data_IF_305395333046
#
_entry.id   IF_305395333046
#
_cell.length_a   1.000
_cell.length_b   1.000
_cell.length_c   1.000
_cell.angle_alpha   90.00
_cell.angle_beta   90.00
_cell.angle_gamma   90.00
#
_symmetry.space_group_name_H-M   'P 1'
#
loop_
_entity.id
_entity.type
_entity.pdbx_description
1 polymer ?
#
# COMPACT_ATOMS: atom_id res chain seq x y z
N UNK A 1 -3.37 -2.65 -20.07
CA UNK A 1 -4.52 -1.20 -20.75
C UNK A 1 -3.55 0.22 -20.44
N UNK A 2 -2.65 -0.02 -20.98
CA UNK A 2 -1.52 1.25 -20.66
C UNK A 2 -0.82 1.45 -21.73
N UNK A 3 -0.47 0.43 -22.41
CA UNK A 3 0.21 0.14 -23.95
C UNK A 3 -0.53 0.99 -24.80
N UNK A 4 -1.96 0.89 -24.97
CA UNK A 4 -2.40 0.87 -26.02
C UNK A 4 -2.68 2.86 -25.81
N UNK A 5 -2.68 3.13 -24.87
CA UNK A 5 -3.16 4.90 -24.58
C UNK A 5 -2.07 5.70 -24.95
N UNK A 6 -0.49 5.37 -25.05
CA UNK A 6 0.60 5.64 -25.45
C UNK A 6 0.78 6.04 -27.26
N UNK A 7 -0.07 4.96 -27.84
CA UNK A 7 -0.81 5.50 -29.28
C UNK A 7 -1.57 6.20 -30.05
N UNK A 8 -2.08 7.06 -28.74
CA UNK A 8 -3.31 7.68 -29.26
C UNK A 8 -2.47 9.81 -28.69
N UNK A 9 -1.30 9.76 -28.58
CA UNK A 9 -0.43 10.90 -28.44
C UNK A 9 -1.07 11.74 -27.04
N UNK A 10 -1.45 11.54 -26.05
CA UNK A 10 -2.05 12.42 -24.95
C UNK A 10 -0.87 12.07 -24.29
N UNK A 11 0.29 13.37 -24.10
CA UNK A 11 1.46 13.51 -23.57
C UNK A 11 0.49 14.56 -22.06
N UNK A 12 1.48 14.48 -20.98
CA UNK A 12 0.60 15.26 -19.61
C UNK A 12 -1.08 14.78 -19.39
N UNK A 13 -1.41 13.64 -18.44
CA UNK A 13 -2.83 14.05 -17.84
C UNK A 13 -2.53 14.71 -16.67
N UNK A 14 -3.17 15.92 -16.44
CA UNK A 14 -3.19 16.57 -15.04
C UNK A 14 -4.01 16.14 -14.04
N UNK A 15 -3.89 16.06 -12.83
CA UNK A 15 -5.11 15.80 -11.82
C UNK A 15 -6.77 16.61 -12.17
N UNK A 16 -6.83 17.08 -12.61
CA UNK A 16 -7.65 17.89 -13.12
C UNK A 16 -8.90 16.93 -14.13
N UNK A 17 -8.07 16.48 -15.35
CA UNK A 17 -8.63 15.40 -16.46
C UNK A 17 -9.28 14.28 -15.40
N UNK A 18 -8.48 13.78 -14.96
CA UNK A 18 -9.41 12.78 -14.23
C UNK A 18 -10.87 12.95 -13.28
N UNK A 19 -10.69 14.13 -12.99
CA UNK A 19 -12.06 14.34 -11.93
C UNK A 19 -12.55 14.39 -13.31
N UNK A 20 -12.55 15.26 -14.21
CA UNK A 20 -13.75 15.60 -15.05
C UNK A 20 -14.08 14.32 -15.72
N UNK A 21 -13.26 13.51 -16.09
CA UNK A 21 -14.29 12.17 -16.42
C UNK A 21 -14.91 11.73 -16.10
N UNK A 22 -14.56 11.29 -14.55
CA UNK A 22 -15.76 10.69 -13.59
C UNK A 22 -16.53 11.48 -13.02
N UNK A 23 -16.84 12.88 -13.71
CA UNK A 23 -18.61 13.67 -13.42
C UNK A 23 -18.74 13.45 -15.14
N UNK A 24 -18.40 13.25 -16.12
CA UNK A 24 -19.32 12.91 -17.26
C UNK A 24 -19.53 11.46 -17.33
N UNK A 25 -18.95 10.33 -16.96
CA UNK A 25 -19.11 9.26 -16.66
C UNK A 25 -20.58 8.98 -15.88
N UNK A 26 -21.85 9.91 -15.32
CA UNK A 26 -22.91 10.04 -14.33
C UNK A 26 -23.09 8.77 -13.48
N UNK A 27 -21.98 8.48 -12.98
CA UNK A 27 -22.43 7.52 -11.76
C UNK A 27 -22.45 8.41 -10.23
N UNK A 28 -24.24 8.83 -10.28
CA UNK A 28 -24.51 9.27 -9.09
C UNK A 28 -24.46 8.22 -7.75
N UNK A 29 -23.96 8.82 -6.60
CA UNK A 29 -23.61 8.31 -4.99
C UNK A 29 -24.84 7.53 -5.09
N UNK A 30 -25.11 6.47 -4.88
CA UNK A 30 -26.39 5.69 -4.21
C UNK A 30 -26.45 5.89 -2.99
N UNK A 31 -27.89 6.60 -2.19
CA UNK A 31 -28.31 6.92 -1.48
C UNK A 31 -28.00 5.81 -0.22
N UNK A 32 -27.29 5.39 0.63
CA UNK A 32 -27.71 5.03 2.28
C UNK A 32 -26.89 4.38 2.49
N UNK A 33 -25.82 5.51 3.22
CA UNK A 33 -24.92 4.85 4.39
C UNK A 33 -24.47 5.66 5.55
N UNK A 34 -24.48 6.28 6.91
CA UNK A 34 -23.87 6.83 7.58
C UNK A 34 -22.53 5.84 8.05
N UNK A 35 -21.32 6.42 7.52
CA UNK A 35 -20.14 6.22 7.75
C UNK A 35 -19.70 7.17 7.14
N UNK A 36 -18.77 8.50 8.05
CA UNK A 36 -17.74 9.30 7.36
C UNK A 36 -16.94 9.36 5.81
N UNK A 37 -17.10 10.42 4.66
CA UNK A 37 -15.98 9.96 3.97
C UNK A 37 -14.83 9.60 4.17
N UNK A 38 -13.77 9.04 2.86
CA UNK A 38 -12.81 8.24 3.26
C UNK A 38 -11.56 9.69 3.59
N UNK A 39 -11.75 10.76 3.44
CA UNK A 39 -11.38 12.11 3.61
C UNK A 39 -11.00 12.15 5.52
N UNK A 40 -12.72 12.42 5.83
CA UNK A 40 -12.62 12.39 7.61
C UNK A 40 -12.00 10.92 7.79
N UNK A 41 -12.07 9.73 7.33
CA UNK A 41 -11.86 8.44 8.15
C UNK A 41 -9.96 8.79 8.18
N UNK A 42 -9.49 9.27 7.14
CA UNK A 42 -8.12 9.86 6.89
C UNK A 42 -7.62 10.52 7.97
N UNK A 43 -8.14 11.43 8.23
CA UNK A 43 -8.15 12.41 9.36
C UNK A 43 -8.11 12.43 10.63
N UNK A 44 -8.86 11.28 10.84
CA UNK A 44 -9.01 10.46 11.69
C UNK A 44 -7.84 9.83 12.80
N UNK A 45 -7.73 8.91 11.54
CA UNK A 45 -6.87 7.72 11.68
C UNK A 45 -4.85 8.09 11.43
N UNK A 46 -4.81 9.71 10.95
CA UNK A 46 -3.63 10.10 10.42
C UNK A 46 -2.44 9.62 11.14
N UNK A 47 -2.26 9.83 12.79
CA UNK A 47 -0.99 9.61 13.79
C UNK A 47 -1.06 7.29 14.25
N UNK A 48 -2.14 7.10 13.26
CA UNK A 48 -1.81 5.88 13.75
C UNK A 48 -2.44 4.80 12.28
N UNK A 49 -2.11 5.58 11.28
CA UNK A 49 -2.85 5.09 10.13
C UNK A 49 -1.73 4.50 9.43
N UNK A 50 -0.99 2.94 8.88
CA UNK A 50 -0.30 3.12 8.26
C UNK A 50 -0.74 1.79 6.57
N UNK A 51 -0.26 1.96 5.67
CA UNK A 51 -0.02 1.12 4.50
C UNK A 51 0.71 0.25 4.25
N UNK A 52 0.68 -0.94 3.73
CA UNK A 52 1.33 -1.75 3.28
C UNK A 52 1.34 -2.21 1.38
N UNK A 53 2.51 -2.48 0.75
CA UNK A 53 2.66 -3.11 -0.32
C UNK A 53 4.05 -3.83 -0.71
N UNK A 54 3.76 -4.55 -1.49
CA UNK A 54 5.16 -5.28 -2.00
C UNK A 54 5.73 -4.48 -2.96
N UNK A 55 6.85 -4.45 -3.03
CA UNK A 55 7.80 -4.12 -4.18
C UNK A 55 9.14 -5.52 -4.74
N UNK A 56 8.59 -5.64 -5.88
CA UNK A 56 10.12 -6.59 -6.63
C UNK A 56 11.70 -5.82 -6.63
N UNK A 57 12.66 -6.18 -6.72
CA UNK A 57 14.20 -6.32 -7.24
C UNK A 57 14.73 -7.32 -7.31
N UNK A 58 15.35 -7.27 -8.69
CA UNK A 58 16.10 -7.96 -9.60
C UNK A 58 17.60 -7.54 -8.94
N UNK A 59 17.78 -9.07 -8.30
CA UNK A 59 19.15 -9.46 -8.27
C UNK A 59 20.09 -10.30 -8.85
N UNK A 60 21.40 -10.04 -8.82
CA UNK A 60 22.17 -10.70 -9.42
C UNK A 60 23.10 -11.98 -8.65
N UNK A 61 22.90 -12.75 -9.16
CA UNK A 61 23.61 -14.01 -7.86
C UNK A 61 24.35 -14.47 -8.99
N UNK A 62 25.23 -15.17 -8.69
CA UNK A 62 26.59 -16.40 -9.08
C UNK A 62 25.51 -17.55 -9.95
N UNK A 63 24.47 -17.98 -9.57
CA UNK A 63 23.52 -18.62 -10.02
C UNK A 63 22.25 -18.09 -11.21
N UNK A 64 22.75 -17.04 -11.45
CA UNK A 64 21.76 -16.28 -12.31
C UNK A 64 20.80 -14.97 -11.46
N UNK A 65 20.04 -14.61 -12.18
CA UNK A 65 19.04 -13.63 -11.85
C UNK A 65 17.88 -14.04 -10.73
N UNK A 66 17.91 -13.58 -9.74
CA UNK A 66 16.49 -13.81 -9.00
C UNK A 66 15.77 -12.62 -8.64
N UNK A 67 14.58 -12.88 -8.44
CA UNK A 67 13.68 -11.96 -8.31
C UNK A 67 13.42 -11.95 -6.36
N UNK A 68 13.67 -10.68 -6.43
CA UNK A 68 13.67 -10.21 -4.46
C UNK A 68 12.20 -9.48 -4.02
N UNK A 69 11.87 -10.27 -3.44
CA UNK A 69 10.58 -9.75 -2.64
C UNK A 69 10.98 -8.83 -1.76
N UNK A 70 10.18 -7.76 -1.41
CA UNK A 70 10.34 -6.87 0.04
C UNK A 70 8.91 -6.37 0.07
N UNK A 71 8.22 -6.50 1.37
CA UNK A 71 7.20 -5.95 2.26
C UNK A 71 7.83 -5.10 2.65
N UNK A 72 6.91 -3.45 2.38
CA UNK A 72 6.69 -2.04 3.17
C UNK A 72 5.59 -1.72 3.56
N UNK A 73 5.91 -1.40 5.04
CA UNK A 73 4.58 -0.71 5.56
C UNK A 73 5.67 0.76 6.02
N UNK A 74 4.29 1.92 5.62
CA UNK A 74 4.36 3.19 5.75
C UNK A 74 3.33 4.04 6.42
N UNK A 75 3.98 4.74 7.00
CA UNK A 75 2.98 5.84 8.18
C UNK A 75 3.01 6.64 7.12
N UNK A 76 1.03 6.91 7.04
CA UNK A 76 1.04 7.73 5.81
C UNK A 76 0.91 9.16 6.08
N UNK A 77 1.31 9.41 7.16
CA UNK A 77 1.02 10.94 7.60
C UNK A 77 2.90 10.89 7.71
N UNK A 78 3.27 10.60 8.72
CA UNK A 78 5.09 10.78 8.60
C UNK A 78 6.24 10.69 7.76
N UNK A 79 5.13 9.61 6.88
CA UNK A 79 6.21 9.42 5.78
C UNK A 79 7.07 7.91 6.32
N UNK A 80 6.88 7.63 7.68
CA UNK A 80 8.43 6.89 7.67
C UNK A 80 7.77 5.48 7.48
N UNK A 81 8.98 4.63 7.08
CA UNK A 81 8.80 3.22 6.45
C UNK A 81 9.21 2.36 7.33
N UNK A 82 8.92 0.98 7.17
CA UNK A 82 9.37 -0.05 7.56
C UNK A 82 9.55 -0.98 6.35
N UNK A 83 11.12 -1.38 6.26
CA UNK A 83 11.19 -2.34 4.93
C UNK A 83 11.24 -4.11 5.53
N UNK A 84 10.46 -4.67 5.29
CA UNK A 84 10.96 -5.88 5.48
C UNK A 84 12.57 -6.98 5.51
N UNK A 85 13.15 -7.94 5.54
CA UNK A 85 14.04 -8.69 4.98
C UNK A 85 13.43 -9.01 3.77
N UNK A 86 14.24 -9.26 2.73
CA UNK A 86 13.55 -9.51 1.41
C UNK A 86 13.69 -11.63 1.43
N UNK A 87 13.04 -11.89 0.40
CA UNK A 87 12.57 -12.94 -0.17
C UNK A 87 12.19 -13.36 -1.30
N UNK A 88 12.88 -14.48 -1.70
CA UNK A 88 12.87 -15.07 -3.37
C UNK A 88 11.16 -15.85 -3.38
N UNK A 89 10.77 -16.13 -1.92
CA UNK A 89 9.35 -16.84 -1.94
C UNK A 89 8.37 -16.02 -1.06
N UNK A 90 7.64 -15.07 -1.55
CA UNK A 90 6.57 -14.09 -0.95
C UNK A 90 5.34 -14.88 -0.24
N UNK A 91 5.38 -16.44 0.16
CA UNK A 91 4.33 -16.83 0.79
C UNK A 91 3.41 -16.26 1.98
N UNK A 92 2.54 -16.86 1.74
CA UNK A 92 1.42 -16.24 3.27
C UNK A 92 2.15 -16.52 4.38
N UNK A 93 2.56 -17.43 4.84
CA UNK A 93 3.36 -17.56 6.24
C UNK A 93 4.75 -16.64 6.59
N UNK A 94 5.46 -16.33 5.49
CA UNK A 94 6.45 -15.27 5.56
C UNK A 94 5.97 -14.04 5.69
N UNK A 95 4.65 -13.66 4.96
CA UNK A 95 3.86 -12.51 4.65
C UNK A 95 3.23 -12.17 6.69
N UNK A 96 3.04 -13.60 7.03
CA UNK A 96 2.26 -13.05 8.29
C UNK A 96 3.49 -13.17 9.26
N UNK A 97 5.00 -13.98 9.17
CA UNK A 97 6.01 -13.26 10.26
C UNK A 97 6.44 -11.91 9.79
N UNK A 98 6.13 -11.52 8.80
CA UNK A 98 6.50 -9.80 8.69
C UNK A 98 5.73 -9.07 9.21
N UNK A 99 4.28 -9.42 9.28
CA UNK A 99 3.56 -8.36 10.10
C UNK A 99 3.55 -8.84 11.66
N UNK A 100 4.13 -9.83 12.44
CA UNK A 100 4.40 -9.69 13.55
C UNK A 100 5.12 -9.15 13.73
N UNK A 101 6.73 -8.74 13.40
CA UNK A 101 8.15 -8.29 12.96
C UNK A 101 7.52 -6.91 13.33
N UNK A 102 6.35 -5.83 12.13
CA UNK A 102 6.09 -4.60 12.51
C UNK A 102 5.41 -4.75 13.22
N UNK A 103 4.62 -5.43 14.43
CA UNK A 103 3.50 -4.86 15.49
C UNK A 103 4.82 -4.61 16.50
N UNK A 104 6.07 -5.83 16.55
CA UNK A 104 6.91 -5.86 17.42
C UNK A 104 7.89 -4.47 17.58
N UNK A 105 8.19 -3.92 16.39
CA UNK A 105 8.65 -2.40 16.16
C UNK A 105 7.85 -1.52 16.15
N UNK A 106 6.83 -1.74 16.27
CA UNK A 106 5.57 -0.54 16.63
C UNK A 106 5.21 -0.38 17.99
N UNK A 107 4.83 -1.51 18.95
CA UNK A 107 4.58 -1.79 20.33
C UNK A 107 4.73 -0.29 21.32
N UNK A 108 6.24 -0.10 21.42
CA UNK A 108 6.60 0.98 22.04
C UNK A 108 6.33 2.37 21.61
N UNK A 109 5.63 2.54 20.70
CA UNK A 109 5.26 4.05 19.99
C UNK A 109 4.70 4.84 20.58
N UNK A 110 4.53 5.81 20.28
CA UNK A 110 3.43 6.81 21.29
C UNK A 110 2.03 6.61 20.82
N UNK A 111 2.12 6.79 18.81
CA UNK A 111 1.03 6.40 18.70
C UNK A 111 1.42 4.79 17.55
N UNK A 112 0.81 4.12 18.36
CA UNK A 112 0.96 2.59 18.07
C UNK A 112 -0.27 2.37 16.75
N UNK A 113 0.01 1.72 15.39
CA UNK A 113 -0.54 1.23 14.41
C UNK A 113 -2.18 0.88 15.52
N UNK A 114 -3.30 1.57 14.56
CA UNK A 114 -4.68 0.93 14.88
C UNK A 114 -5.07 0.35 13.69
N UNK A 115 -4.47 1.03 12.47
CA UNK A 115 -5.51 0.62 11.27
C UNK A 115 -3.96 0.33 10.00
N UNK A 116 -4.03 -0.92 9.26
CA UNK A 116 -3.21 -0.81 8.29
C UNK A 116 -4.19 -1.27 6.97
N UNK A 117 -3.65 -0.16 6.07
CA UNK A 117 -4.45 -0.23 4.26
C UNK A 117 -3.45 -1.05 3.50
N UNK A 118 -4.20 -2.14 2.69
CA UNK A 118 -3.58 -2.62 1.99
C UNK A 118 -3.95 -2.91 0.91
N UNK A 119 -3.77 -3.46 -0.28
CA UNK A 119 -4.26 -3.96 -1.50
C UNK A 119 -4.79 -4.90 -1.93
N UNK A 120 -5.51 -5.18 -2.70
CA UNK A 120 -5.96 -6.80 -2.75
C UNK A 120 -5.55 -7.74 -2.64
N UNK A 121 -3.86 -7.90 -2.94
CA UNK A 121 -3.09 -9.04 -3.47
C UNK A 121 -3.56 -9.99 -2.16
N UNK A 122 -3.44 -10.99 -2.82
CA UNK A 122 -4.07 -12.60 -2.23
C UNK A 122 -3.31 -12.93 -1.25
N UNK A 123 -2.02 -11.95 -1.26
CA UNK A 123 -0.53 -12.94 0.00
C UNK A 123 -1.06 -12.26 1.23
N UNK A 124 -1.90 -10.93 1.39
CA UNK A 124 -2.39 -10.95 2.48
C UNK A 124 -4.04 -11.77 3.13
N UNK A 125 -3.25 -12.58 3.82
CA UNK A 125 -4.16 -14.19 3.97
C UNK A 125 -4.91 -13.37 5.18
N UNK A 126 -5.78 -14.96 5.40
CA UNK A 126 -6.29 -14.64 6.93
C UNK A 126 -5.78 -14.60 7.97
N UNK A 127 -4.77 -15.41 7.94
CA UNK A 127 -3.90 -15.52 9.28
C UNK A 127 -2.72 -14.33 9.30
N UNK A 128 -2.28 -13.18 8.24
CA UNK A 128 -1.97 -12.57 8.09
C UNK A 128 -3.37 -11.29 8.86
N UNK A 129 -4.41 -11.14 8.44
CA UNK A 129 -5.34 -10.36 9.12
C UNK A 129 -5.14 -10.57 10.84
N UNK A 130 -5.33 -11.79 10.86
CA UNK A 130 -5.74 -12.68 12.37
C UNK A 130 -4.23 -11.74 13.30
N UNK A 131 -3.06 -11.88 12.46
CA UNK A 131 -1.74 -11.79 13.47
C UNK A 131 -2.28 -10.53 13.51
N UNK A 132 -2.34 -9.58 12.92
CA UNK A 132 -2.57 -8.04 13.13
C UNK A 132 -3.63 -7.67 13.76
N UNK A 133 -4.89 -8.42 13.82
CA UNK A 133 -6.30 -8.38 14.89
C UNK A 133 -5.82 -8.24 16.26
N UNK A 134 -5.26 -9.65 16.59
CA UNK A 134 -4.43 -10.24 18.19
C UNK A 134 -4.37 -8.94 18.31
N UNK A 135 -3.28 -7.73 17.77
CA UNK A 135 -2.83 -6.78 18.39
C UNK A 135 -3.38 -5.09 18.06
N UNK A 136 -4.86 -5.59 18.24
CA UNK A 136 -5.49 -4.40 17.80
C UNK A 136 -5.45 -3.34 16.40
N UNK A 137 -4.97 -3.97 15.63
CA UNK A 137 -4.39 -3.46 13.90
C UNK A 137 -5.83 -4.07 13.10
N UNK A 138 -6.69 -2.69 12.54
CA UNK A 138 -7.72 -3.19 12.18
C UNK A 138 -7.13 -3.21 10.45
N UNK A 139 -6.98 -4.37 9.87
CA UNK A 139 -6.92 -4.44 8.15
C UNK A 139 -7.88 -3.72 7.43
N UNK A 140 -7.79 -3.06 6.86
CA UNK A 140 -8.68 -2.13 5.66
C UNK A 140 -8.12 -2.64 3.84
N UNK A 141 -8.80 -2.94 3.53
CA UNK A 141 -8.25 -3.03 1.80
C UNK A 141 -8.49 -2.07 1.62
N UNK A 142 -7.64 -1.29 0.50
CA UNK A 142 -7.92 0.20 0.00
C UNK A 142 -9.11 -0.40 -1.09
N UNK A 143 -9.97 1.17 -1.12
CA UNK A 143 -10.96 0.78 -2.32
C UNK A 143 -10.38 1.03 -3.65
N UNK A 144 -10.73 0.47 -4.54
CA UNK A 144 -10.56 0.60 -5.80
C UNK A 144 -10.49 1.70 -6.52
N UNK A 145 -9.93 2.48 -6.55
CA UNK A 145 -9.46 3.74 -6.73
C UNK A 145 -8.91 4.78 -5.98
N UNK A 146 -8.81 4.26 -4.52
CA UNK A 146 -7.68 5.36 -3.81
C UNK A 146 -6.70 5.27 -4.22
N UNK A 147 -6.08 6.55 -5.55
CA UNK A 147 -5.06 6.45 -5.99
C UNK A 147 -3.75 6.96 -5.53
N UNK A 148 -4.39 8.28 -4.82
CA UNK A 148 -3.44 8.84 -3.92
C UNK A 148 -3.04 8.28 -2.53
N UNK A 149 -3.46 7.49 -2.15
CA UNK A 149 -2.82 6.79 -0.71
C UNK A 149 -1.12 5.25 -1.71
N UNK A 150 -1.72 4.80 -3.04
CA UNK A 150 -1.04 4.03 -3.54
C UNK A 150 0.55 4.91 -4.17
N UNK A 151 -0.16 6.21 -4.60
CA UNK A 151 0.88 7.11 -5.52
C UNK A 151 1.91 6.98 -3.74
N UNK A 152 1.52 7.83 -2.76
CA UNK A 152 2.93 8.06 -1.99
C UNK A 152 3.55 6.78 -1.55
N UNK A 153 2.95 5.60 -1.85
CA UNK A 153 3.71 4.71 -1.20
C UNK A 153 4.50 3.97 -2.98
N UNK A 154 3.91 4.24 -3.76
CA UNK A 154 4.74 3.97 -4.74
C UNK A 154 5.81 5.03 -5.18
N UNK A 155 5.78 6.30 -4.88
CA UNK A 155 6.98 7.18 -5.16
C UNK A 155 7.85 6.86 -4.11
N UNK A 156 7.74 6.35 -2.60
CA UNK A 156 8.93 6.19 -2.01
C UNK A 156 9.38 4.53 -2.61
N UNK A 157 8.43 3.49 -2.90
CA UNK A 157 9.30 2.63 -3.57
C UNK A 157 10.22 2.91 -4.42
N UNK A 158 10.13 3.68 -5.53
CA UNK A 158 10.88 4.48 -6.83
C UNK A 158 11.32 4.69 -6.17
N UNK A 159 12.05 5.47 -4.86
CA UNK A 159 13.06 6.37 -4.36
C UNK A 159 13.98 5.42 -3.61
N UNK A 160 13.48 4.30 -2.58
CA UNK A 160 14.07 3.11 -2.43
C UNK A 160 15.09 2.20 -3.14
N UNK A 161 14.23 2.00 -4.35
CA UNK A 161 14.55 1.28 -5.75
C UNK A 161 15.60 2.06 -6.56
N UNK A 162 15.61 3.54 -6.62
CA UNK A 162 16.65 4.17 -7.25
C UNK A 162 17.76 4.78 -6.41
N UNK A 163 17.44 4.81 -5.00
CA UNK A 163 18.71 5.51 -4.47
C UNK A 163 19.81 4.60 -3.34
N UNK A 164 18.87 3.33 -3.00
CA UNK A 164 19.13 2.70 -1.80
C UNK A 164 19.42 1.35 -2.73
N UNK A 165 18.52 0.70 -3.74
CA UNK A 165 18.85 -0.68 -4.35
C UNK A 165 19.52 -0.42 -5.75
N UNK A 166 19.84 0.56 -6.09
CA UNK A 166 20.70 0.91 -7.33
C UNK A 166 22.49 0.03 -7.29
#
# INVERSE_FOLDING_TARGET
MLGELRRLGISRICRQTVKNILKEEGSEPSPRRSRGTWGEFLKAHAETLWACDFFTKRAITVSGIVDLYVLVFMHLETREIFCTKSTRNPNSQWVTEQAREFVEQTKTRAHRPTHLVHDRDTKFSAEFKAALKEEGIECKKLPVRSPNLNARVERVIQTIKHEVLN
#
